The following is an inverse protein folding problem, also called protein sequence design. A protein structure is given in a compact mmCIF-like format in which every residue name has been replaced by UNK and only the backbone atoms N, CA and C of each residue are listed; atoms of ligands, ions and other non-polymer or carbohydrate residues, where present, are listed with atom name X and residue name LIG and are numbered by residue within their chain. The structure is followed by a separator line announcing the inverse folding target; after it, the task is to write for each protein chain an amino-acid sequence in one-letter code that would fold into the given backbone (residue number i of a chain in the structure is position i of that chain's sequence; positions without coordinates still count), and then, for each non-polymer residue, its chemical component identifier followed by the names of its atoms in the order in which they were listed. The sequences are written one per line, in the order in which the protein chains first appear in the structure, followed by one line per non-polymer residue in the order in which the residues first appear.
data_IF_189562757552
#
_entry.id   IF_189562757552
#
_cell.length_a   1.000
_cell.length_b   1.000
_cell.length_c   1.000
_cell.angle_alpha   90.00
_cell.angle_beta   90.00
_cell.angle_gamma   90.00
#
_symmetry.space_group_name_H-M   'P 1'
#
loop_
_entity.id
_entity.type
_entity.pdbx_description
1 polymer ?
#
# COMPACT_ATOMS: atom_id res chain seq x y z
N UNK A 1 25.70 3.83 -0.81
CA UNK A 1 25.40 2.90 -0.52
C UNK A 1 23.71 2.59 -0.42
N UNK A 2 23.03 1.55 -1.79
CA UNK A 2 22.10 1.44 -2.50
C UNK A 2 21.58 0.96 -1.02
N UNK A 3 20.52 1.60 -0.29
CA UNK A 3 19.42 1.35 0.21
C UNK A 3 18.49 0.19 -0.74
N UNK A 4 18.66 -0.84 -1.06
CA UNK A 4 18.14 -2.12 -1.86
C UNK A 4 17.47 -3.15 -0.77
N UNK A 5 15.84 -2.24 -0.95
CA UNK A 5 14.94 -3.11 -0.43
C UNK A 5 14.91 -4.57 -0.24
N UNK A 6 14.84 -5.10 0.99
CA UNK A 6 15.46 -6.61 1.06
C UNK A 6 13.68 -7.45 0.61
N UNK A 7 12.56 -6.62 1.10
CA UNK A 7 11.35 -7.18 0.91
C UNK A 7 10.57 -7.36 -0.32
N UNK A 8 11.11 -7.25 -1.67
CA UNK A 8 10.49 -7.20 -2.64
C UNK A 8 10.31 -8.62 -3.07
N UNK A 9 10.94 -10.01 -2.11
CA UNK A 9 10.78 -11.13 -3.18
C UNK A 9 9.10 -11.25 -2.16
N UNK A 10 8.51 -10.56 -1.47
CA UNK A 10 7.18 -10.18 -1.03
C UNK A 10 5.92 -10.54 -1.51
N UNK A 11 6.79 -9.37 -2.89
CA UNK A 11 5.90 -9.20 -4.13
C UNK A 11 5.16 -10.31 -4.63
N UNK A 12 3.46 -9.94 -4.82
CA UNK A 12 3.15 -11.62 -5.90
C UNK A 12 2.41 -10.93 -6.58
N UNK A 13 1.69 -11.50 -8.09
CA UNK A 13 0.73 -10.68 -8.93
C UNK A 13 -0.75 -10.77 -8.32
N UNK A 14 -0.83 -9.61 -7.57
CA UNK A 14 -2.27 -10.01 -6.93
C UNK A 14 -2.66 -8.49 -8.10
N UNK A 15 -4.26 -8.63 -7.72
CA UNK A 15 -5.56 -7.81 -8.17
C UNK A 15 -6.01 -6.68 -6.80
N UNK A 16 -6.40 -5.76 -7.02
CA UNK A 16 -7.40 -4.96 -6.12
C UNK A 16 -8.24 -5.92 -5.38
N UNK A 17 -8.48 -5.78 -4.05
CA UNK A 17 -9.67 -6.36 -3.46
C UNK A 17 -10.72 -5.67 -3.95
N UNK A 18 -11.11 -4.23 -3.83
CA UNK A 18 -11.47 -3.62 -3.79
C UNK A 18 -11.64 -2.37 -4.81
N UNK A 19 -12.68 -1.56 -5.18
CA UNK A 19 -12.47 -0.08 -5.60
C UNK A 19 -11.77 0.81 -4.98
N UNK A 20 -11.70 0.85 -3.55
CA UNK A 20 -11.03 2.16 -2.59
C UNK A 20 -11.02 1.32 -1.77
N UNK A 21 -10.48 2.53 -0.91
CA UNK A 21 -9.90 1.33 0.93
C UNK A 21 -11.07 0.62 1.07
N UNK A 22 -11.10 -0.33 1.42
CA UNK A 22 -11.94 -1.41 2.10
C UNK A 22 -13.14 -0.62 3.27
N UNK A 23 -11.99 -0.04 4.26
CA UNK A 23 -12.49 -0.08 6.11
C UNK A 23 -13.18 1.15 5.39
N UNK A 24 -12.88 2.44 4.85
CA UNK A 24 -13.40 3.50 4.65
C UNK A 24 -14.77 3.57 3.71
N UNK A 25 -14.65 2.39 2.67
CA UNK A 25 -15.96 1.80 1.87
C UNK A 25 -17.06 2.23 3.27
N UNK A 26 -16.57 0.74 4.32
CA UNK A 26 -17.85 -0.08 5.68
C UNK A 26 -17.91 0.90 6.35
N UNK A 27 -17.11 1.97 6.15
CA UNK A 27 -17.62 2.84 7.49
C UNK A 27 -18.24 3.97 6.69
N UNK A 28 -18.63 4.23 5.48
CA UNK A 28 -18.99 5.59 4.31
C UNK A 28 -18.06 6.54 4.67
N UNK A 29 -16.53 6.53 5.25
CA UNK A 29 -15.78 7.83 5.28
C UNK A 29 -15.61 8.22 4.05
N UNK A 30 -14.32 8.92 3.90
CA UNK A 30 -13.30 9.50 2.22
C UNK A 30 -11.99 9.02 2.84
N UNK A 31 -11.15 9.30 1.97
CA UNK A 31 -9.60 9.34 1.75
C UNK A 31 -9.02 10.12 0.98
N UNK A 32 -7.55 10.80 1.20
CA UNK A 32 -7.08 11.82 -0.19
C UNK A 32 -6.48 10.56 -1.10
N UNK A 33 -5.11 9.51 -0.58
CA UNK A 33 -5.24 8.53 -2.01
C UNK A 33 -5.10 7.11 -1.68
N UNK A 34 -5.05 6.06 -2.25
CA UNK A 34 -4.61 4.67 -2.10
C UNK A 34 -3.69 4.19 -2.29
N UNK A 35 -3.86 2.95 -1.12
CA UNK A 35 -2.28 1.94 -1.79
C UNK A 35 -2.89 0.62 -1.64
N UNK A 36 -2.14 -0.01 -2.71
CA UNK A 36 -2.75 -1.39 -3.05
C UNK A 36 -1.70 -2.62 -2.58
N UNK A 37 -1.98 -3.20 -1.15
CA UNK A 37 -0.41 -4.23 -0.82
C UNK A 37 -0.21 -5.22 -2.03
N UNK A 38 1.21 -5.20 -1.81
CA UNK A 38 1.73 -5.92 -3.38
C UNK A 38 1.62 -7.70 -3.02
N UNK A 39 1.35 -7.66 -1.26
CA UNK A 39 1.30 -9.52 -1.41
C UNK A 39 -0.17 -9.99 -1.56
N UNK A 40 -1.28 -8.86 -1.28
CA UNK A 40 -2.36 -9.89 -1.01
C UNK A 40 -3.44 -8.67 -1.33
N UNK A 41 -2.97 -7.74 -2.21
CA UNK A 41 -4.22 -7.20 -3.07
C UNK A 41 -4.83 -6.03 -1.88
N UNK A 42 -4.79 -5.94 -1.27
CA UNK A 42 -5.83 -4.99 -0.25
C UNK A 42 -5.61 -3.76 0.02
N UNK A 43 -6.41 -2.83 -0.50
CA UNK A 43 -6.88 -1.41 -0.81
C UNK A 43 -6.85 -0.44 0.72
N UNK A 44 -5.97 0.13 0.87
CA UNK A 44 -6.27 1.11 2.08
C UNK A 44 -5.93 2.73 1.80
N UNK A 45 -6.60 3.23 2.52
CA UNK A 45 -5.95 4.73 2.39
C UNK A 45 -4.93 5.12 2.97
N UNK A 46 -3.77 6.09 2.06
CA UNK A 46 -2.41 6.20 2.74
C UNK A 46 -2.34 6.96 3.99
N UNK A 47 -0.86 7.45 4.62
CA UNK A 47 -0.65 7.49 5.75
C UNK A 47 -1.12 9.15 6.06
N UNK A 48 -1.44 9.61 4.78
CA UNK A 48 -1.73 11.53 4.85
C UNK A 48 -3.54 11.58 5.02
N UNK A 49 -3.89 10.27 4.74
CA UNK A 49 -5.67 10.16 4.93
C UNK A 49 -5.65 10.19 7.03
N UNK A 50 -6.86 10.48 6.89
CA UNK A 50 -7.24 10.48 8.24
C UNK A 50 -7.26 9.14 8.82
N UNK A 51 -7.76 7.84 8.23
CA UNK A 51 -7.68 6.74 8.61
C UNK A 51 -6.29 5.78 8.96
N UNK A 52 -5.29 6.06 7.67
CA UNK A 52 -4.12 5.37 8.07
C UNK A 52 -4.35 3.77 7.69
N UNK A 53 -5.65 3.61 6.74
CA UNK A 53 -5.77 2.10 7.23
C UNK A 53 -4.30 1.20 6.50
N UNK A 54 -3.85 1.69 5.13
CA UNK A 54 -2.60 0.77 4.76
C UNK A 54 -1.55 0.51 5.34
N UNK A 55 -1.51 1.62 6.42
CA UNK A 55 -0.50 1.12 8.04
C UNK A 55 -0.87 -0.16 8.81
N UNK A 56 -1.99 0.76 9.06
CA UNK A 56 -2.21 -0.19 10.14
C UNK A 56 -2.28 -1.54 9.57
N UNK A 57 -2.52 -2.20 8.36
CA UNK A 57 -2.31 -2.92 7.08
C UNK A 57 -1.44 -3.69 7.83
N UNK A 58 -0.44 -3.21 7.25
CA UNK A 58 1.19 -3.25 7.61
C UNK A 58 1.59 -3.78 8.67
N UNK A 59 1.15 -3.14 9.72
CA UNK A 59 1.11 -3.52 11.05
C UNK A 59 0.49 -4.68 11.75
N UNK A 60 -0.64 -4.96 10.85
CA UNK A 60 -1.97 -6.01 11.30
C UNK A 60 -0.72 -7.53 10.43
N UNK A 61 -0.42 -7.33 9.34
CA UNK A 61 -0.19 -8.29 8.33
C UNK A 61 1.47 -8.96 8.47
N UNK A 62 2.25 -7.57 8.65
CA UNK A 62 3.53 -7.82 8.13
C UNK A 62 3.93 -7.87 6.64
N UNK A 63 2.94 -7.14 5.58
CA UNK A 63 3.00 -7.30 4.83
C UNK A 63 3.61 -5.42 4.15
N UNK A 64 5.02 -5.62 3.90
CA UNK A 64 5.73 -4.22 3.78
C UNK A 64 5.45 -3.34 2.93
N UNK A 65 5.44 -3.96 1.68
CA UNK A 65 5.22 -3.12 0.88
C UNK A 65 3.98 -2.97 0.32
N UNK A 66 3.77 -1.82 -0.28
CA UNK A 66 2.38 -1.03 -0.80
C UNK A 66 2.44 -0.04 -2.26
N UNK A 67 1.96 -0.76 -3.33
CA UNK A 67 1.93 0.17 -4.56
C UNK A 67 0.94 1.64 -4.20
N UNK A 68 1.12 3.20 -5.03
CA UNK A 68 0.29 3.71 -5.31
C UNK A 68 -1.21 3.30 -6.11
N UNK A 69 -1.61 3.58 -5.64
CA UNK A 69 -3.37 3.13 -6.75
C UNK A 69 -3.84 4.53 -7.23
N UNK A 70 -2.84 5.04 -7.37
CA UNK A 70 -3.75 6.46 -8.42
C UNK A 70 -3.21 6.17 -9.33
N UNK A 71 -4.21 6.91 -10.21
CA UNK A 71 -4.10 6.64 -11.85
C UNK A 71 -2.72 7.60 -12.67
N UNK A 72 -1.99 6.68 -13.04
CA UNK A 72 -1.22 7.31 -13.73
C UNK A 72 0.49 7.20 -12.90
N UNK A 73 0.20 6.64 -11.33
CA UNK A 73 0.91 6.23 -10.44
C UNK A 73 2.06 5.22 -10.76
N UNK A 74 2.95 4.68 -10.66
CA UNK A 74 3.74 3.20 -10.85
C UNK A 74 4.75 2.98 -10.09
N UNK A 75 4.81 3.71 -8.63
CA UNK A 75 5.66 3.50 -7.98
C UNK A 75 5.03 2.46 -6.27
N UNK A 76 6.02 2.16 -5.71
CA UNK A 76 5.59 1.07 -4.32
C UNK A 76 6.06 1.91 -3.42
N UNK A 77 6.02 1.67 -1.81
CA UNK A 77 6.11 2.09 -0.78
C UNK A 77 6.60 1.24 0.06
N UNK A 78 7.99 0.79 0.53
CA UNK A 78 8.30 0.03 1.60
C UNK A 78 8.24 0.44 3.20
N UNK A 79 6.91 0.12 3.31
CA UNK A 79 6.82 0.65 5.12
C UNK A 79 8.08 0.11 6.31
N UNK A 80 8.69 -0.88 6.24
CA UNK A 80 9.32 -1.18 7.08
C UNK A 80 10.61 -0.46 6.65
N UNK A 81 11.25 -0.02 5.48
CA UNK A 81 12.36 0.59 5.24
C UNK A 81 11.88 1.90 5.28
N UNK A 82 11.04 2.15 4.87
CA UNK A 82 10.59 3.31 4.67
C UNK A 82 11.33 4.43 3.49
N UNK A 83 11.35 3.23 2.27
CA UNK A 83 11.63 3.67 1.37
C UNK A 83 10.87 3.79 -0.16
N UNK A 84 11.16 4.68 -0.94
CA UNK A 84 10.44 4.86 -1.97
C UNK A 84 10.81 3.69 -3.12
N UNK A 85 10.09 2.95 -3.88
CA UNK A 85 10.77 1.98 -4.98
C UNK A 85 9.75 2.48 -6.52
N UNK A 86 10.59 3.03 -6.85
CA UNK A 86 10.53 2.73 -8.42
C UNK A 86 10.37 2.18 -9.35
N UNK A 87 9.33 2.19 -10.31
CA UNK A 87 9.49 0.31 -11.54
C UNK A 87 10.68 0.74 -12.08
N UNK A 88 11.52 -0.38 -12.07
CA UNK A 88 12.84 -0.76 -13.05
C UNK A 88 12.56 -0.11 -14.29
#
# INVERSE_FOLDING_TARGET
MDLLCTHIDQIRPVKPGTEGCEECLALGDSWVHLRMCLSCGHVGCCDSSKNRHATRHYGSTDHPIAASHEPGEDWAWCYADKLMLDPA
#
